data_IF_825790408002
#
_entry.id   IF_825790408002
#
_cell.length_a   1.000
_cell.length_b   1.000
_cell.length_c   1.000
_cell.angle_alpha   90.00
_cell.angle_beta   90.00
_cell.angle_gamma   90.00
#
_symmetry.space_group_name_H-M   'P 1'
#
loop_
_entity.id
_entity.type
_entity.pdbx_description
1 polymer ?
#
# COMPACT_ATOMS: atom_id res chain seq x y z
N UNK A 1 5.47 -7.15 -67.86
CA UNK A 1 6.34 -8.25 -66.77
C UNK A 1 6.45 -7.38 -65.48
N UNK A 2 6.34 -8.19 -64.77
CA UNK A 2 5.66 -7.43 -63.34
C UNK A 2 6.89 -8.72 -62.29
N UNK A 3 7.94 -7.82 -61.91
CA UNK A 3 8.74 -7.86 -61.02
C UNK A 3 7.97 -7.27 -59.69
N UNK A 4 7.22 -8.30 -59.24
CA UNK A 4 7.02 -8.19 -57.89
C UNK A 4 8.25 -9.45 -56.48
N UNK A 5 8.32 -7.99 -56.20
CA UNK A 5 9.18 -8.01 -55.20
C UNK A 5 9.20 -9.20 -54.31
N UNK A 6 10.64 -10.33 -53.74
CA UNK A 6 10.75 -11.13 -53.14
C UNK A 6 11.08 -10.63 -52.08
N UNK A 7 11.14 -9.45 -51.45
CA UNK A 7 11.61 -9.03 -50.37
C UNK A 7 10.53 -8.89 -49.01
N UNK A 8 9.32 -9.04 -49.27
CA UNK A 8 7.90 -9.13 -48.45
C UNK A 8 8.05 -10.41 -47.27
N UNK A 9 8.62 -11.30 -48.39
CA UNK A 9 8.58 -12.87 -47.28
C UNK A 9 9.70 -12.74 -46.17
N UNK A 10 10.65 -11.98 -45.98
CA UNK A 10 12.11 -12.07 -44.85
C UNK A 10 11.43 -11.26 -43.76
N UNK A 11 10.83 -10.70 -43.51
CA UNK A 11 10.59 -9.73 -42.17
C UNK A 11 9.73 -10.46 -41.19
N UNK A 12 9.07 -11.70 -41.32
CA UNK A 12 8.17 -12.12 -40.59
C UNK A 12 8.84 -13.41 -39.50
N UNK A 13 10.16 -13.09 -39.33
CA UNK A 13 10.76 -14.64 -38.63
C UNK A 13 11.53 -13.81 -37.48
N UNK A 14 11.62 -12.89 -37.05
CA UNK A 14 12.81 -12.43 -35.99
C UNK A 14 11.53 -11.65 -34.89
N UNK A 15 10.89 -12.37 -34.18
CA UNK A 15 11.04 -11.81 -32.55
C UNK A 15 10.06 -12.69 -31.74
N UNK A 16 10.66 -14.25 -31.70
CA UNK A 16 9.63 -14.62 -30.55
C UNK A 16 11.16 -15.11 -29.47
N UNK A 17 11.20 -13.54 -28.78
CA UNK A 17 12.03 -13.43 -27.85
C UNK A 17 11.39 -13.78 -25.97
N UNK A 18 11.74 -15.07 -26.16
CA UNK A 18 11.40 -16.25 -24.76
C UNK A 18 11.55 -14.59 -23.53
N UNK A 19 10.84 -14.11 -23.17
CA UNK A 19 10.97 -13.45 -21.88
C UNK A 19 10.15 -14.52 -20.58
N UNK A 20 11.79 -14.94 -20.31
CA UNK A 20 11.96 -15.81 -19.10
C UNK A 20 11.48 -14.87 -17.89
N UNK A 21 10.26 -14.50 -17.67
CA UNK A 21 9.58 -14.77 -16.47
C UNK A 21 10.40 -14.94 -15.30
N UNK A 22 11.67 -14.74 -14.75
CA UNK A 22 12.38 -15.00 -13.60
C UNK A 22 11.15 -15.00 -12.56
N UNK A 23 11.02 -16.31 -11.62
CA UNK A 23 9.84 -15.89 -10.93
C UNK A 23 11.11 -16.14 -9.50
N UNK A 24 10.77 -14.28 -9.35
CA UNK A 24 11.34 -14.00 -8.04
C UNK A 24 11.06 -15.12 -6.92
N UNK A 25 12.42 -16.40 -6.51
CA UNK A 25 12.25 -16.83 -5.30
C UNK A 25 11.65 -15.58 -4.36
N UNK A 26 11.03 -15.87 -3.14
CA UNK A 26 10.41 -15.46 -2.02
C UNK A 26 11.57 -15.67 -1.51
N UNK A 27 12.11 -13.87 -1.18
CA UNK A 27 13.40 -13.90 -0.25
C UNK A 27 12.64 -14.25 0.89
N UNK A 28 12.24 -15.06 1.72
CA UNK A 28 12.24 -15.56 3.28
C UNK A 28 12.88 -14.52 3.77
N UNK A 29 12.41 -13.13 4.21
CA UNK A 29 13.21 -12.13 4.89
C UNK A 29 12.85 -12.86 6.20
N UNK A 30 13.75 -13.17 7.07
CA UNK A 30 14.00 -14.39 7.98
C UNK A 30 14.98 -13.03 8.92
N UNK A 31 14.49 -11.68 9.10
CA UNK A 31 15.27 -10.78 10.07
C UNK A 31 14.72 -10.89 11.19
N UNK A 32 14.51 -11.56 11.81
CA UNK A 32 13.82 -12.29 12.56
C UNK A 32 14.45 -10.99 13.86
N UNK A 33 13.04 -9.90 13.87
CA UNK A 33 12.35 -8.97 14.63
C UNK A 33 11.23 -9.30 15.76
N UNK A 34 11.63 -9.99 16.62
CA UNK A 34 10.72 -10.54 17.77
C UNK A 34 9.59 -9.74 17.55
N UNK A 35 8.08 -9.68 17.19
CA UNK A 35 6.98 -9.39 16.98
C UNK A 35 6.38 -8.84 16.51
N UNK A 36 7.53 -8.44 14.98
CA UNK A 36 6.62 -7.98 14.05
C UNK A 36 6.55 -8.34 12.91
N UNK A 37 4.96 -8.27 12.56
CA UNK A 37 4.29 -8.92 11.00
C UNK A 37 5.25 -8.56 9.87
N UNK A 38 5.36 -9.39 8.87
CA UNK A 38 5.64 -9.06 7.50
C UNK A 38 5.30 -8.04 7.23
N UNK A 39 5.40 -7.69 6.06
CA UNK A 39 4.50 -6.98 4.61
C UNK A 39 3.19 -7.71 4.64
N UNK A 40 3.30 -8.63 4.05
CA UNK A 40 2.45 -9.59 4.03
C UNK A 40 0.82 -9.84 5.35
N UNK A 41 1.61 -9.98 6.31
CA UNK A 41 0.69 -10.63 7.45
C UNK A 41 0.33 -8.95 7.77
N UNK A 42 0.85 -7.73 7.79
CA UNK A 42 -0.07 -6.23 8.04
C UNK A 42 -1.29 -6.34 6.57
N UNK A 43 -0.53 -6.79 5.51
CA UNK A 43 -1.73 -6.15 4.71
C UNK A 43 -3.09 -7.36 4.66
N UNK A 44 -2.90 -8.72 5.03
CA UNK A 44 -3.87 -9.36 5.40
C UNK A 44 -4.87 -8.77 6.15
N UNK A 45 -3.82 -8.54 7.56
CA UNK A 45 -4.82 -8.57 8.62
C UNK A 45 -5.87 -7.16 8.42
N UNK A 46 -4.92 -5.84 7.56
CA UNK A 46 -5.78 -4.91 6.94
C UNK A 46 -6.53 -5.15 6.24
N UNK A 47 -6.90 -6.17 5.22
CA UNK A 47 -7.77 -6.45 3.84
C UNK A 47 -8.83 -7.00 5.10
N UNK A 48 -8.62 -8.00 6.10
CA UNK A 48 -9.85 -8.97 6.81
C UNK A 48 -10.68 -8.03 7.52
N UNK A 49 -9.91 -6.74 8.05
CA UNK A 49 -10.51 -5.69 8.75
C UNK A 49 -11.25 -4.69 7.89
N UNK A 50 -10.81 -4.80 6.64
CA UNK A 50 -11.97 -3.59 5.58
C UNK A 50 -12.91 -4.96 5.19
N UNK A 51 -12.50 -6.20 5.17
CA UNK A 51 -13.50 -7.28 4.29
C UNK A 51 -14.54 -7.32 5.18
N UNK A 52 -14.79 -7.51 6.51
CA UNK A 52 -15.56 -7.04 8.16
C UNK A 52 -16.47 -5.76 7.88
N UNK A 53 -15.36 -4.71 7.89
CA UNK A 53 -16.57 -3.26 8.26
C UNK A 53 -17.31 -3.06 6.76
N UNK A 54 -17.10 -3.26 5.32
CA UNK A 54 -17.80 -3.27 4.46
C UNK A 54 -18.55 -4.34 3.47
N UNK A 55 -18.10 -5.62 4.43
CA UNK A 55 -18.76 -6.73 4.04
C UNK A 55 -18.29 -7.15 2.18
N UNK A 56 -16.91 -7.21 2.19
CA UNK A 56 -16.33 -7.61 0.56
C UNK A 56 -16.79 -9.06 0.44
N UNK A 57 -17.03 -9.37 -0.98
CA UNK A 57 -17.20 -10.74 -1.63
C UNK A 57 -15.66 -11.05 -2.11
N UNK A 58 -15.57 -12.38 -2.41
CA UNK A 58 -14.43 -12.72 -2.14
C UNK A 58 -13.15 -12.55 -3.20
N UNK A 59 -13.84 -11.86 -4.41
CA UNK A 59 -13.28 -11.31 -5.31
C UNK A 59 -12.78 -9.59 -5.23
N UNK A 60 -13.40 -9.40 -4.78
CA UNK A 60 -13.36 -7.62 -3.99
C UNK A 60 -11.97 -8.01 -2.63
N UNK A 61 -12.28 -8.87 -1.87
CA UNK A 61 -11.19 -9.45 -0.98
C UNK A 61 -10.03 -9.49 -1.59
N UNK A 62 -10.14 -10.74 -2.82
CA UNK A 62 -8.42 -10.90 -3.60
C UNK A 62 -7.64 -9.11 -3.62
N UNK A 63 -8.79 -8.64 -4.52
CA UNK A 63 -8.29 -6.98 -5.36
C UNK A 63 -7.75 -6.29 -4.06
N UNK A 64 -8.70 -5.83 -3.11
CA UNK A 64 -7.97 -5.55 -1.93
C UNK A 64 -6.45 -5.88 -1.53
N UNK A 65 -6.84 -7.60 -0.92
CA UNK A 65 -5.26 -7.75 -0.42
C UNK A 65 -4.46 -7.27 -1.20
N UNK A 66 -4.48 -7.60 -2.80
CA UNK A 66 -3.28 -7.37 -3.90
C UNK A 66 -3.15 -5.74 -3.11
N UNK A 67 -3.72 -4.63 -3.93
CA UNK A 67 -3.64 -3.57 -3.34
C UNK A 67 -2.60 -2.93 -1.96
N UNK A 68 -3.65 -3.68 -0.94
CA UNK A 68 -2.63 -3.24 0.41
C UNK A 68 -1.13 -3.74 0.80
N UNK A 69 -0.86 -5.33 -0.15
CA UNK A 69 0.33 -5.63 -0.42
C UNK A 69 1.44 -4.84 -0.88
N UNK A 70 1.08 -4.50 -1.79
CA UNK A 70 1.97 -3.14 -2.65
C UNK A 70 1.99 -1.76 -1.60
N UNK A 71 1.09 -1.47 -1.42
CA UNK A 71 0.76 0.03 -0.79
C UNK A 71 1.88 -0.16 0.88
N UNK A 72 1.69 -1.71 1.40
CA UNK A 72 2.27 -1.67 2.40
C UNK A 72 4.28 -2.22 2.56
N UNK A 73 4.25 -2.42 1.39
CA UNK A 73 5.61 -2.69 0.48
C UNK A 73 6.38 -1.76 0.44
N UNK A 74 5.64 -0.97 -0.21
CA UNK A 74 6.15 0.73 -0.48
C UNK A 74 6.10 1.79 0.54
N UNK A 75 5.71 1.55 1.68
CA UNK A 75 5.19 2.13 3.08
C UNK A 75 6.44 1.86 3.79
N UNK A 76 6.79 0.65 3.42
CA UNK A 76 8.11 -0.09 4.66
C UNK A 76 9.49 0.66 3.62
N UNK A 77 9.36 0.34 2.28
CA UNK A 77 10.75 1.05 1.70
C UNK A 77 10.88 2.41 1.86
N UNK A 78 9.62 3.15 2.41
CA UNK A 78 10.01 4.57 2.56
C UNK A 78 10.33 4.93 3.71
N UNK A 79 9.95 3.63 4.44
CA UNK A 79 9.98 3.89 6.41
C UNK A 79 10.87 3.84 6.58
N UNK A 80 12.09 3.17 6.00
CA UNK A 80 13.35 2.23 5.97
C UNK A 80 15.00 3.28 5.25
N UNK A 81 13.56 4.36 4.36
CA UNK A 81 15.05 5.05 3.28
C UNK A 81 15.47 6.33 4.76
N UNK A 82 17.19 5.61 4.37
CA UNK A 82 17.39 6.78 5.57
C UNK A 82 17.61 8.08 4.97
N UNK A 83 18.06 8.11 3.93
CA UNK A 83 18.10 9.60 2.93
C UNK A 83 16.62 10.93 2.40
N UNK A 84 15.49 9.90 3.19
CA UNK A 84 14.47 11.05 3.60
C UNK A 84 14.78 11.63 4.87
N UNK A 85 14.07 12.67 4.67
CA UNK A 85 13.64 13.88 6.02
C UNK A 85 12.43 13.33 6.48
N UNK A 86 12.38 13.73 7.87
CA UNK A 86 10.71 13.41 8.40
C UNK A 86 9.56 14.34 7.48
N UNK A 87 9.75 15.25 6.81
CA UNK A 87 8.79 15.63 6.23
C UNK A 87 8.58 15.22 4.90
N UNK A 88 9.81 14.89 3.72
CA UNK A 88 9.90 13.86 2.92
C UNK A 88 9.00 12.79 3.26
N UNK A 89 9.19 12.09 4.55
CA UNK A 89 8.55 10.58 4.77
C UNK A 89 6.88 10.78 4.84
N UNK A 90 6.74 12.06 5.16
CA UNK A 90 4.96 12.26 5.57
C UNK A 90 4.56 12.48 4.48
N UNK A 91 4.64 13.06 3.14
CA UNK A 91 4.87 13.05 2.34
C UNK A 91 4.46 12.15 1.70
N UNK A 92 5.26 11.51 1.10
CA UNK A 92 5.46 10.25 0.83
C UNK A 92 4.26 9.16 1.17
N UNK A 93 4.05 8.84 2.12
CA UNK A 93 2.98 8.56 3.14
C UNK A 93 1.24 8.68 2.80
N UNK A 94 1.30 10.41 2.86
CA UNK A 94 -0.11 10.16 2.37
C UNK A 94 -0.12 10.45 1.03
N UNK A 95 0.93 10.46 -0.01
CA UNK A 95 0.66 10.06 -1.50
C UNK A 95 0.29 8.57 -1.56
N UNK A 96 0.74 7.50 -0.72
CA UNK A 96 0.52 6.44 -0.96
C UNK A 96 -0.80 6.01 -0.54
N UNK A 97 -1.31 6.72 0.96
CA UNK A 97 -2.99 6.96 0.98
C UNK A 97 -3.48 6.73 0.23
N UNK A 98 -3.40 7.89 -0.41
CA UNK A 98 -4.04 8.48 -1.38
C UNK A 98 -4.18 7.59 -3.02
N UNK A 99 -3.03 7.24 -2.51
CA UNK A 99 -3.04 6.37 -4.17
C UNK A 99 -3.92 4.91 -3.54
N UNK A 100 -3.84 4.32 -2.41
CA UNK A 100 -4.30 3.58 -2.05
C UNK A 100 -6.11 3.67 -1.97
N UNK A 101 -6.41 4.90 -1.57
CA UNK A 101 -7.50 5.56 -1.69
C UNK A 101 -8.77 5.66 -3.03
N UNK A 102 -7.73 5.90 -3.87
CA UNK A 102 -7.80 5.64 -5.56
C UNK A 102 -8.11 4.29 -5.90
N UNK A 103 -7.56 3.45 -5.45
CA UNK A 103 -7.16 2.19 -5.94
C UNK A 103 -8.75 1.15 -5.71
N UNK A 104 -8.62 1.37 -4.10
CA UNK A 104 -10.15 1.29 -3.48
C UNK A 104 -11.25 1.70 -4.23
N UNK A 105 -11.49 2.63 -4.91
CA UNK A 105 -12.46 3.40 -5.65
C UNK A 105 -13.08 2.02 -6.62
N UNK A 106 -12.04 1.57 -7.19
CA UNK A 106 -12.26 0.51 -8.48
C UNK A 106 -12.33 -0.59 -8.22
N UNK A 107 -12.23 -1.06 -6.83
CA UNK A 107 -13.24 -2.23 -6.07
C UNK A 107 -14.32 -2.18 -5.36
N UNK A 108 -14.46 -1.12 -4.71
CA UNK A 108 -15.60 -0.82 -4.27
C UNK A 108 -17.12 -0.59 -4.76
N UNK A 109 -18.00 -1.14 -4.50
CA UNK A 109 -19.24 -0.01 -4.93
C UNK A 109 -18.98 0.99 -3.93
N UNK A 110 -20.56 2.19 -4.49
CA UNK A 110 -19.95 3.14 -4.06
C UNK A 110 -20.25 3.64 -2.52
N UNK A 111 -21.40 2.69 -2.19
CA UNK A 111 -21.68 2.16 -0.73
C UNK A 111 -20.72 1.38 -0.11
N UNK A 112 -20.29 0.68 -0.25
CA UNK A 112 -18.76 0.06 0.72
C UNK A 112 -18.00 1.18 0.44
N UNK A 113 -17.28 2.05 -0.62
CA UNK A 113 -16.58 2.97 -0.48
C UNK A 113 -16.74 4.33 0.47
N UNK A 114 -17.77 4.48 0.88
CA UNK A 114 -18.66 5.33 1.70
C UNK A 114 -18.11 5.08 2.72
N UNK A 115 -18.77 3.88 3.42
CA UNK A 115 -18.51 3.25 4.71
C UNK A 115 -17.33 2.95 5.33
N UNK A 116 -16.26 2.40 4.62
CA UNK A 116 -14.78 2.59 4.26
C UNK A 116 -14.43 4.30 4.67
N UNK A 117 -14.16 4.93 3.96
CA UNK A 117 -13.76 6.44 4.07
C UNK A 117 -14.37 6.71 5.76
N UNK A 118 -15.72 6.49 5.86
CA UNK A 118 -16.19 7.30 7.23
C UNK A 118 -15.71 6.59 8.24
N UNK A 119 -15.19 5.16 8.06
CA UNK A 119 -14.34 4.20 8.84
C UNK A 119 -13.13 5.19 9.03
N UNK A 120 -12.50 5.47 8.17
CA UNK A 120 -11.26 5.92 7.76
C UNK A 120 -10.67 7.09 8.70
N UNK A 121 -11.85 7.90 8.36
CA UNK A 121 -12.30 9.32 8.80
C UNK A 121 -11.92 9.32 10.48
N UNK A 122 -13.17 8.45 11.15
CA UNK A 122 -13.34 8.51 12.24
C UNK A 122 -11.90 8.05 13.01
N UNK A 123 -10.96 7.01 12.36
CA UNK A 123 -10.14 6.35 12.67
C UNK A 123 -9.10 7.75 13.36
N UNK A 124 -8.66 8.43 12.05
CA UNK A 124 -7.76 9.57 11.88
C UNK A 124 -8.58 10.68 13.20
N UNK A 125 -9.42 11.09 13.05
CA UNK A 125 -9.94 11.77 14.45
C UNK A 125 -9.52 11.10 15.64
N UNK A 126 -9.94 9.88 16.15
CA UNK A 126 -9.33 9.16 17.31
C UNK A 126 -8.09 9.27 17.38
N UNK A 127 -6.99 9.14 16.30
CA UNK A 127 -5.48 9.28 16.45
C UNK A 127 -5.65 10.55 16.75
N UNK A 128 -5.71 11.65 16.22
CA UNK A 128 -5.71 13.56 16.18
C UNK A 128 -6.19 13.46 17.98
N UNK A 129 -7.15 12.98 18.46
CA UNK A 129 -7.73 13.20 19.72
C UNK A 129 -6.59 12.65 20.85
N UNK A 130 -6.24 11.44 20.26
CA UNK A 130 -5.25 10.94 21.52
C UNK A 130 -3.97 11.38 21.03
N UNK A 131 -3.47 11.93 20.35
CA UNK A 131 -2.00 12.74 20.00
C UNK A 131 -2.00 13.91 20.89
N UNK A 132 -3.43 14.55 20.96
CA UNK A 132 -3.58 15.89 21.40
C UNK A 132 -3.71 15.92 22.88
N UNK A 133 -4.32 14.96 23.25
CA UNK A 133 -4.25 14.38 24.94
C UNK A 133 -3.06 13.96 25.04
N UNK A 134 -2.10 13.92 24.94
CA UNK A 134 -0.72 13.31 24.91
C UNK A 134 0.65 14.44 25.19
N UNK A 135 -0.20 15.39 24.27
CA UNK A 135 1.12 16.60 23.83
C UNK A 135 0.21 17.16 25.54
N UNK A 136 -0.92 17.97 25.75
CA UNK A 136 -1.40 18.20 26.87
C UNK A 136 -0.57 17.74 28.22
N UNK A 137 -0.64 16.43 28.12
CA UNK A 137 -0.17 15.64 29.15
C UNK A 137 1.50 15.69 29.61
N UNK A 138 2.05 16.43 28.27
CA UNK A 138 4.03 16.85 28.35
C UNK A 138 3.71 17.80 28.42
N UNK A 139 2.85 18.94 28.23
CA UNK A 139 3.00 20.44 28.81
C UNK A 139 2.65 20.61 29.62
N UNK A 140 1.57 19.75 30.44
CA UNK A 140 1.50 19.93 31.74
C UNK A 140 2.91 19.11 33.09
N UNK A 141 3.10 18.40 32.48
CA UNK A 141 4.36 17.58 32.99
C UNK A 141 5.43 18.63 33.35
N UNK A 142 5.92 18.96 32.37
CA UNK A 142 6.98 20.13 31.94
C UNK A 142 6.72 21.14 32.82
N UNK A 143 5.76 21.90 33.08
CA UNK A 143 4.83 22.96 33.99
C UNK A 143 5.28 22.50 35.66
N UNK A 144 4.98 21.60 35.76
CA UNK A 144 5.19 20.81 37.09
C UNK A 144 6.48 20.73 37.62
N UNK A 145 7.73 20.27 37.02
CA UNK A 145 8.68 20.41 37.08
C UNK A 145 9.92 21.45 37.20
N UNK A 146 9.20 23.04 36.66
CA UNK A 146 9.49 24.33 36.65
C UNK A 146 9.75 25.20 38.12
N UNK A 147 8.85 24.25 38.45
CA UNK A 147 8.65 25.11 40.06
C UNK A 147 9.20 23.96 41.53
#
# INVERSE_FOLDING_TARGET
>A
MKFISVYTWMLLSVFFAATTFTANAQVKDTSGTRGRWTAEGRADKITDKISHKVNLNKDQEKKILVINQDIVRRMDAVKNNPSLTKKERMTQFKALDSERSQRFKTVFTPAQYKKWNDWEMNKKEQLEQKMEKKRQKKEAKDSTQQQ
#
